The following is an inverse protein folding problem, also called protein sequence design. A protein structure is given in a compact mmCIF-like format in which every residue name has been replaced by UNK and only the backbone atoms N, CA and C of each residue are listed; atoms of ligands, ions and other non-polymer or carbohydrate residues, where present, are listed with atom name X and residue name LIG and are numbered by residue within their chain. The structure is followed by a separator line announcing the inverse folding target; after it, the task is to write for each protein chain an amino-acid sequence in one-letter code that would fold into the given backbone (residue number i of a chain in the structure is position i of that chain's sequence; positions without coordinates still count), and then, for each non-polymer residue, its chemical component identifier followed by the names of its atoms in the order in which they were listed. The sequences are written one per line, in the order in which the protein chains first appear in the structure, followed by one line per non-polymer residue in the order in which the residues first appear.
data_IF_192638921950
#
_entry.id   IF_192638921950
#
_cell.length_a   1.000
_cell.length_b   1.000
_cell.length_c   1.000
_cell.angle_alpha   90.00
_cell.angle_beta   90.00
_cell.angle_gamma   90.00
#
_symmetry.space_group_name_H-M   'P 1'
#
loop_
_entity.id
_entity.type
_entity.pdbx_description
1 polymer ?
#
# COMPACT_ATOMS: atom_id res chain seq x y z
N UNK A 1 4.71 31.68 42.95
CA UNK A 1 5.29 30.23 43.05
C UNK A 1 4.80 29.62 41.80
N UNK A 2 5.67 28.96 40.83
CA UNK A 2 5.62 28.32 40.04
C UNK A 2 5.29 26.98 40.02
N UNK A 3 4.40 26.14 39.43
CA UNK A 3 4.41 24.79 38.90
C UNK A 3 3.42 23.75 39.53
N UNK A 4 2.85 22.58 38.92
CA UNK A 4 3.33 22.24 37.64
C UNK A 4 1.94 21.80 36.57
N UNK A 5 1.65 21.88 35.76
CA UNK A 5 1.25 21.29 34.57
C UNK A 5 0.56 19.58 34.98
N UNK A 6 -0.62 19.23 34.10
CA UNK A 6 -0.95 18.44 33.66
C UNK A 6 -1.23 17.90 32.28
N UNK A 7 -0.85 18.33 31.58
CA UNK A 7 -0.82 18.05 29.98
C UNK A 7 -1.91 17.04 29.74
N UNK A 8 -3.13 16.79 29.18
CA UNK A 8 -3.90 15.32 28.66
C UNK A 8 -3.58 16.05 27.30
N UNK A 9 -2.70 15.03 26.30
CA UNK A 9 -2.92 14.94 25.14
C UNK A 9 -3.96 14.86 24.50
N UNK A 10 -3.90 15.94 23.34
CA UNK A 10 -5.20 15.83 22.57
C UNK A 10 -4.86 16.30 21.13
N UNK A 11 -4.00 15.53 20.68
CA UNK A 11 -3.74 15.81 19.05
C UNK A 11 -5.27 15.57 18.05
N UNK A 12 -5.89 16.79 18.02
CA UNK A 12 -7.03 16.73 16.91
C UNK A 12 -6.43 16.50 15.91
N UNK A 13 -6.41 15.58 15.01
CA UNK A 13 -6.02 15.13 14.38
C UNK A 13 -7.24 16.23 12.72
N UNK A 14 -6.46 16.83 12.29
CA UNK A 14 -7.34 17.94 11.18
C UNK A 14 -8.17 16.74 10.33
N UNK A 15 -9.21 17.03 10.08
CA UNK A 15 -10.63 16.78 9.12
C UNK A 15 -9.69 16.80 7.90
N UNK A 16 -8.89 16.13 7.20
CA UNK A 16 -8.25 16.48 6.03
C UNK A 16 -9.43 15.95 4.86
N UNK A 17 -10.05 16.74 4.08
CA UNK A 17 -10.99 16.31 2.51
C UNK A 17 -10.00 15.46 2.06
N UNK A 18 -10.36 14.20 2.25
CA UNK A 18 -10.62 13.35 1.55
C UNK A 18 -11.10 13.31 0.00
N UNK A 19 -10.59 14.04 -0.90
CA UNK A 19 -10.97 13.35 -2.29
C UNK A 19 -11.09 11.52 -2.56
N UNK A 20 -12.12 11.87 -3.12
CA UNK A 20 -12.81 10.22 -2.87
C UNK A 20 -12.18 9.64 -3.82
N UNK A 21 -10.43 8.69 -3.49
CA UNK A 21 -9.72 7.96 -3.91
C UNK A 21 -10.33 6.73 -3.61
N UNK A 22 -10.65 6.08 -4.90
CA UNK A 22 -11.65 4.77 -5.24
C UNK A 22 -10.88 3.67 -4.35
N UNK A 23 -12.01 2.43 -3.63
CA UNK A 23 -11.67 1.85 -2.40
C UNK A 23 -10.96 0.41 -3.22
N UNK A 24 -10.09 0.06 -2.91
CA UNK A 24 -9.21 -1.44 -3.33
C UNK A 24 -9.12 -2.37 -2.52
N UNK A 25 -8.33 -3.74 -2.98
CA UNK A 25 -8.64 -4.92 -2.34
C UNK A 25 -8.18 -5.28 -0.86
N UNK A 26 -6.79 -4.08 -0.91
CA UNK A 26 -6.27 -3.71 0.26
C UNK A 26 -7.49 -2.95 1.47
N UNK A 27 -7.95 -2.01 0.62
CA UNK A 27 -9.10 -1.21 2.09
C UNK A 27 -10.12 -2.27 2.01
N UNK A 28 -10.64 -3.48 1.60
CA UNK A 28 -11.28 -4.76 1.57
C UNK A 28 -10.65 -5.37 2.07
N UNK A 29 -9.94 -5.58 2.44
CA UNK A 29 -9.13 -6.36 3.71
C UNK A 29 -9.08 -5.94 4.78
N UNK A 30 -8.83 -4.51 5.08
CA UNK A 30 -8.57 -3.52 6.32
C UNK A 30 -10.34 -3.56 6.98
N UNK A 31 -10.94 -3.61 6.10
CA UNK A 31 -12.84 -3.63 6.73
C UNK A 31 -12.94 -4.62 7.32
N UNK A 32 -12.48 -5.30 7.22
CA UNK A 32 -12.63 -7.03 7.82
C UNK A 32 -12.41 -6.60 9.30
N UNK A 33 -11.08 -5.72 9.89
CA UNK A 33 -11.12 -5.59 11.26
C UNK A 33 -11.27 -4.22 12.03
N UNK A 34 -13.09 -4.04 12.14
CA UNK A 34 -13.51 -2.49 12.47
C UNK A 34 -12.73 -2.00 13.29
N UNK A 35 -11.97 -2.55 14.48
CA UNK A 35 -11.37 -1.61 15.60
C UNK A 35 -9.90 -1.32 15.19
N UNK A 36 -9.72 -1.71 14.15
CA UNK A 36 -8.30 -0.82 13.85
C UNK A 36 -7.97 0.29 12.72
N UNK A 37 -7.67 1.35 13.06
CA UNK A 37 -7.85 2.27 12.46
C UNK A 37 -7.11 2.67 11.40
N UNK A 38 -7.58 1.83 10.19
CA UNK A 38 -6.38 2.09 8.83
C UNK A 38 -6.13 2.99 8.71
N UNK A 39 -5.36 3.39 7.63
CA UNK A 39 -4.35 4.35 6.85
C UNK A 39 -3.59 4.49 5.73
N UNK A 40 -4.62 4.45 4.55
CA UNK A 40 -3.87 4.80 3.50
C UNK A 40 -2.77 5.70 3.23
N UNK A 41 -2.64 6.52 3.97
CA UNK A 41 -1.34 7.23 3.67
C UNK A 41 -0.21 6.97 4.33
N UNK A 42 -0.41 5.86 4.87
CA UNK A 42 0.82 5.04 5.57
C UNK A 42 1.41 4.17 4.52
N UNK A 43 2.72 3.58 4.58
CA UNK A 43 3.01 2.29 3.84
C UNK A 43 2.16 0.56 4.03
N UNK A 44 2.14 0.45 3.33
CA UNK A 44 1.22 -1.05 3.19
C UNK A 44 1.88 -2.21 3.95
N UNK A 45 2.78 -2.32 4.04
CA UNK A 45 3.49 -2.78 5.03
C UNK A 45 3.58 -2.58 6.60
N UNK A 46 3.71 -1.52 6.79
CA UNK A 46 3.65 -0.47 7.58
C UNK A 46 2.68 -0.28 8.68
N UNK A 47 1.67 -0.82 7.73
CA UNK A 47 0.25 -0.99 8.46
C UNK A 47 -0.32 -1.97 8.76
N UNK A 48 0.22 -3.35 8.12
CA UNK A 48 -0.13 -5.06 8.33
C UNK A 48 0.65 -5.09 9.61
N UNK A 49 1.90 -4.45 9.83
CA UNK A 49 2.56 -4.80 11.01
C UNK A 49 1.61 -3.98 12.49
N UNK A 50 1.30 -2.54 12.21
CA UNK A 50 0.53 -2.09 12.98
C UNK A 50 -0.97 -2.71 13.46
N UNK A 51 -1.28 -3.47 12.25
CA UNK A 51 -2.87 -4.15 12.53
C UNK A 51 -2.40 -5.62 13.50
N UNK A 52 -0.99 -5.89 13.57
CA UNK A 52 -0.08 -7.32 14.00
C UNK A 52 -0.09 -6.84 15.63
N UNK A 53 0.47 -5.25 15.91
CA UNK A 53 0.56 -4.89 17.18
C UNK A 53 -0.81 -4.33 17.55
N UNK A 54 -1.50 -3.66 17.08
CA UNK A 54 -2.86 -3.34 17.53
C UNK A 54 -3.42 -4.59 18.00
N UNK A 55 -3.66 -5.64 17.58
CA UNK A 55 -4.17 -6.92 18.65
C UNK A 55 -3.70 -7.86 18.75
N UNK A 56 -2.12 -7.80 19.31
CA UNK A 56 -1.48 -8.32 20.01
C UNK A 56 -0.99 -9.41 19.26
N UNK A 57 -0.55 -10.06 18.29
CA UNK A 57 -0.47 -11.36 17.34
C UNK A 57 0.97 -11.31 16.97
N UNK A 58 1.29 -11.87 17.87
CA UNK A 58 2.74 -12.05 17.67
C UNK A 58 3.33 -13.63 16.80
N UNK A 59 4.24 -13.28 16.22
CA UNK A 59 4.99 -14.13 15.03
C UNK A 59 4.47 -15.58 14.39
N UNK A 60 3.95 -16.42 15.79
CA UNK A 60 3.61 -17.50 15.81
C UNK A 60 2.15 -17.53 15.70
N UNK A 61 1.36 -16.70 16.25
CA UNK A 61 0.09 -16.92 16.45
C UNK A 61 -0.58 -17.26 14.82
N UNK A 62 -1.64 -18.53 15.00
CA UNK A 62 -2.66 -18.55 13.88
C UNK A 62 -3.20 -17.36 13.09
N UNK A 63 -3.74 -16.47 14.05
CA UNK A 63 -4.68 -15.11 13.63
C UNK A 63 -3.61 -14.40 12.15
N UNK A 64 -2.07 -14.54 13.07
CA UNK A 64 -1.01 -13.27 12.19
C UNK A 64 -1.31 -14.22 11.04
N UNK A 65 -0.92 -15.35 10.77
CA UNK A 65 -0.49 -16.02 9.55
C UNK A 65 -1.63 -16.15 8.57
N UNK A 66 -3.11 -16.33 9.11
CA UNK A 66 -4.31 -15.89 8.73
C UNK A 66 -4.43 -14.37 7.94
N UNK A 67 -4.25 -13.56 8.76
CA UNK A 67 -3.94 -12.30 8.58
C UNK A 67 -3.26 -11.95 7.01
N UNK A 68 -2.07 -12.51 7.78
CA UNK A 68 -0.84 -12.16 6.32
C UNK A 68 -1.18 -13.02 5.25
N UNK A 69 -1.93 -14.24 5.28
CA UNK A 69 -2.48 -14.87 3.90
C UNK A 69 -3.27 -14.11 3.14
N UNK A 70 -4.11 -13.51 3.74
CA UNK A 70 -5.37 -12.46 3.41
C UNK A 70 -5.06 -11.26 2.56
N UNK A 71 -4.33 -10.26 3.75
CA UNK A 71 -3.62 -8.75 3.01
C UNK A 71 -2.37 -9.69 1.82
N UNK A 72 -1.77 -10.66 1.80
CA UNK A 72 -0.89 -10.81 0.54
C UNK A 72 -2.15 -10.92 -0.47
N UNK A 73 -2.67 -11.97 -0.51
CA UNK A 73 -3.90 -11.89 -1.27
C UNK A 73 -4.79 -10.76 -2.07
N UNK A 74 -4.99 -9.81 -1.27
CA UNK A 74 -5.56 -8.49 -1.47
C UNK A 74 -4.32 -7.20 -2.23
N UNK A 75 -3.29 -7.62 -1.74
CA UNK A 75 -1.85 -6.78 -2.29
C UNK A 75 -1.60 -7.50 -3.65
N UNK A 76 -1.88 -8.48 -3.77
CA UNK A 76 -1.75 -8.98 -5.58
C UNK A 76 -2.98 -8.50 -6.06
N UNK A 77 -4.14 -8.59 -5.68
CA UNK A 77 -5.20 -8.39 -6.16
C UNK A 77 -5.18 -6.85 -6.32
N UNK A 78 -4.79 -5.91 -5.91
CA UNK A 78 -4.58 -4.28 -5.86
C UNK A 78 -3.80 -4.46 -6.86
N UNK A 79 -2.57 -4.83 -6.72
CA UNK A 79 -1.48 -4.97 -8.14
C UNK A 79 -2.15 -5.15 -9.28
N UNK A 80 -2.63 -6.76 -9.23
CA UNK A 80 -3.21 -6.88 -11.07
C UNK A 80 -4.14 -5.90 -11.45
N UNK A 81 -5.15 -5.50 -10.87
CA UNK A 81 -6.48 -4.22 -10.97
C UNK A 81 -5.79 -3.02 -11.10
N UNK A 82 -4.53 -2.47 -10.79
CA UNK A 82 -3.53 -1.78 -11.21
C UNK A 82 -2.83 -1.47 -12.50
N UNK A 83 -2.51 -2.36 -12.06
CA UNK A 83 -1.01 -2.69 -13.80
C UNK A 83 -1.51 -3.78 -14.52
N UNK A 84 -2.59 -4.63 -14.18
CA UNK A 84 -3.30 -5.84 -15.50
C UNK A 84 -2.62 -6.99 -14.99
N UNK A 85 -3.11 -7.77 -14.71
CA UNK A 85 -2.88 -9.29 -14.56
C UNK A 85 -1.77 -9.94 -15.26
N UNK A 86 -1.49 -9.95 -16.73
CA UNK A 86 -0.95 -10.48 -17.40
C UNK A 86 0.55 -9.77 -17.75
N UNK A 87 1.54 -11.06 -16.98
CA UNK A 87 2.99 -10.01 -17.41
C UNK A 87 3.76 -10.31 -18.53
N UNK A 88 2.36 -10.91 -19.84
CA UNK A 88 3.49 -11.10 -20.94
C UNK A 88 2.70 -9.71 -21.94
N UNK A 89 1.96 -8.65 -21.13
CA UNK A 89 1.14 -7.57 -22.19
C UNK A 89 2.16 -6.14 -21.56
N UNK A 90 2.86 -6.12 -22.79
CA UNK A 90 3.72 -5.16 -22.76
C UNK A 90 2.81 -3.38 -22.53
N UNK A 91 1.80 -3.32 -22.57
CA UNK A 91 1.14 -2.22 -21.85
C UNK A 91 1.14 -2.24 -20.56
N UNK A 92 0.76 -3.31 -19.75
CA UNK A 92 1.06 -3.56 -18.16
C UNK A 92 2.21 -3.08 -18.06
N UNK A 93 3.48 -3.24 -18.64
CA UNK A 93 5.07 -3.00 -18.21
C UNK A 93 5.02 -1.42 -18.62
N UNK A 94 4.58 -0.64 -19.50
CA UNK A 94 4.81 0.37 -20.09
C UNK A 94 4.15 1.32 -19.15
N UNK A 95 3.03 1.01 -18.46
CA UNK A 95 2.36 1.56 -17.15
C UNK A 95 2.95 1.59 -16.04
N UNK A 96 4.18 0.92 -15.67
CA UNK A 96 4.84 0.64 -14.53
C UNK A 96 5.83 1.50 -15.17
N UNK A 97 6.29 1.21 -16.77
CA UNK A 97 7.66 2.23 -16.69
C UNK A 97 7.54 3.94 -16.43
N UNK A 98 6.08 4.38 -17.38
CA UNK A 98 5.14 5.62 -16.57
C UNK A 98 5.27 6.15 -15.47
N UNK A 99 4.97 4.86 -14.27
CA UNK A 99 4.93 5.42 -12.95
C UNK A 99 6.53 5.81 -12.68
N UNK A 100 7.04 4.96 -12.76
CA UNK A 100 8.75 4.75 -12.41
C UNK A 100 9.01 5.98 -13.12
N UNK A 101 8.89 6.86 -14.17
CA UNK A 101 8.92 8.27 -15.07
C UNK A 101 10.35 7.78 -15.82
N UNK A 102 10.37 6.08 -16.44
CA UNK A 102 11.53 5.88 -17.23
C UNK A 102 11.07 6.42 -18.61
N UNK A 103 12.74 6.90 -19.05
CA UNK A 103 12.39 7.83 -20.16
C UNK A 103 13.88 7.19 -21.25
N UNK A 104 13.87 6.93 -22.42
CA UNK A 104 12.63 6.95 -23.55
C UNK A 104 11.62 6.01 -22.89
N UNK A 105 10.34 5.62 -23.16
CA UNK A 105 9.61 4.56 -23.01
C UNK A 105 9.81 3.34 -23.36
N UNK A 106 9.69 1.98 -23.21
CA UNK A 106 10.32 1.46 -23.89
C UNK A 106 9.01 0.35 -24.91
N UNK A 107 9.53 0.21 -26.27
CA UNK A 107 8.44 -0.19 -27.15
C UNK A 107 8.81 -1.74 -27.53
N UNK A 108 9.00 -2.45 -26.33
CA UNK A 108 9.09 -4.08 -26.81
C UNK A 108 9.19 -4.75 -25.39
N UNK A 109 8.79 -5.93 -25.15
CA UNK A 109 8.42 -6.40 -23.86
C UNK A 109 9.28 -6.35 -23.63
N UNK A 110 10.57 -7.58 -23.42
CA UNK A 110 12.06 -7.73 -22.83
C UNK A 110 12.33 -6.21 -22.47
N UNK A 111 12.59 -5.73 -23.20
CA UNK A 111 13.32 -3.60 -23.00
C UNK A 111 12.25 -3.20 -21.57
N UNK A 112 11.26 -3.54 -21.65
CA UNK A 112 9.93 -2.85 -20.53
C UNK A 112 10.30 -3.91 -19.20
N UNK A 113 10.29 -5.07 -19.25
CA UNK A 113 10.87 -5.62 -17.93
C UNK A 113 11.77 -5.63 -17.21
N UNK A 114 13.58 -5.13 -18.41
CA UNK A 114 15.06 -4.93 -18.10
C UNK A 114 14.53 -3.42 -17.45
N UNK A 115 14.36 -2.51 -17.92
CA UNK A 115 14.09 -1.18 -17.59
C UNK A 115 13.32 -0.89 -16.19
N UNK A 116 12.44 -1.68 -16.13
CA UNK A 116 11.74 -1.58 -14.88
C UNK A 116 12.86 -2.50 -13.43
N UNK A 117 13.31 -3.63 -14.06
CA UNK A 117 14.37 -4.53 -13.04
C UNK A 117 15.35 -3.49 -12.46
N UNK A 118 16.19 -2.28 -14.01
CA UNK A 118 16.85 -2.09 -13.43
C UNK A 118 16.70 -0.80 -12.51
N UNK A 119 15.38 -0.69 -12.16
CA UNK A 119 15.16 0.67 -11.31
C UNK A 119 15.43 -0.04 -9.73
N UNK A 120 15.16 -0.72 -9.35
CA UNK A 120 15.40 -2.00 -8.05
C UNK A 120 13.87 -1.49 -7.79
N UNK A 121 12.99 -0.70 -7.85
CA UNK A 121 11.70 -0.48 -7.18
C UNK A 121 11.89 -1.63 -6.34
N UNK A 122 10.65 -1.44 -4.93
CA UNK A 122 10.10 -2.73 -4.32
C UNK A 122 8.58 -2.43 -4.78
N UNK A 123 7.92 -3.55 -5.83
CA UNK A 123 6.72 -3.69 -5.97
C UNK A 123 4.97 -3.20 -5.33
N UNK A 124 5.66 -3.18 -3.55
CA UNK A 124 4.86 -2.94 -2.53
C UNK A 124 4.62 -1.13 -2.63
N UNK A 125 6.41 -0.85 -2.37
CA UNK A 125 6.32 0.86 -2.68
C UNK A 125 5.41 1.84 -4.07
N UNK A 126 5.88 0.12 -5.18
CA UNK A 126 5.21 0.85 -6.57
C UNK A 126 3.95 0.73 -6.45
N UNK A 127 3.08 -0.17 -5.65
CA UNK A 127 1.36 -0.20 -5.40
C UNK A 127 0.91 1.32 -4.82
N UNK A 128 2.28 1.67 -3.74
CA UNK A 128 1.50 2.51 -2.74
C UNK A 128 1.63 3.68 -3.14
N UNK A 129 3.06 4.11 -4.55
CA UNK A 129 2.49 5.35 -5.33
C UNK A 129 1.65 4.98 -5.77
N UNK A 130 0.41 4.28 -6.42
CA UNK A 130 -0.30 4.27 -7.35
C UNK A 130 -1.83 4.57 -6.74
N UNK A 131 -1.69 4.14 -5.46
CA UNK A 131 -2.85 4.19 -4.83
C UNK A 131 -3.14 5.26 -3.71
N UNK A 132 -2.07 6.18 -3.84
CA UNK A 132 -1.59 7.35 -3.11
C UNK A 132 -2.03 8.30 -4.07
N UNK A 133 -1.73 8.43 -5.16
CA UNK A 133 -1.56 9.77 -6.19
C UNK A 133 -2.95 9.84 -6.76
N UNK A 134 -3.44 10.86 -6.42
CA UNK A 134 -4.26 11.43 -6.51
C UNK A 134 -4.39 11.75 -8.26
N UNK A 135 -4.77 11.53 -9.17
CA UNK A 135 -4.64 11.82 -10.51
C UNK A 135 -5.07 13.32 -10.76
#
# INVERSE_FOLDING_TARGET
MLSLESRRSGAIGSPQRQAIVPKDEIDTFCAQYPGFAYSRDQPIHAEFDRMCDDFGWSQDEPERERAWKLFRTAVIQAFNSTVGPNANDLASWQRICRRLRISPMPNGLCNARQAVVQTHVNLIDLLQSIRVAVL
#
